data_IF_706157654435
#
_entry.id   IF_706157654435
#
_cell.length_a   1.000
_cell.length_b   1.000
_cell.length_c   1.000
_cell.angle_alpha   90.00
_cell.angle_beta   90.00
_cell.angle_gamma   90.00
#
_symmetry.space_group_name_H-M   'P 1'
#
loop_
_entity.id
_entity.type
_entity.pdbx_description
1 polymer ?
#
# COMPACT_ATOMS: atom_id res chain seq x y z
N UNK A 1 -13.96 24.42 -2.56
CA UNK A 1 -12.84 23.72 -1.81
C UNK A 1 -12.70 22.42 -2.52
N UNK A 2 -11.64 21.70 -2.80
CA UNK A 2 -12.09 20.92 -3.69
C UNK A 2 -11.40 19.58 -2.38
N UNK A 3 -11.17 20.02 -0.52
CA UNK A 3 -10.40 19.57 -0.01
C UNK A 3 -12.00 18.52 0.43
N UNK A 4 -12.82 18.61 0.09
CA UNK A 4 -13.99 17.44 0.58
C UNK A 4 -14.06 15.96 -0.50
N UNK A 5 -12.81 15.99 -1.52
CA UNK A 5 -12.03 14.90 -1.58
C UNK A 5 -11.19 14.00 -1.23
N UNK A 6 -11.05 13.31 -0.17
CA UNK A 6 -10.13 12.55 0.42
C UNK A 6 -9.04 11.71 -0.68
N UNK A 7 -8.25 11.91 -0.50
CA UNK A 7 -6.85 11.15 -1.01
C UNK A 7 -6.51 9.93 -0.09
N UNK A 8 -6.86 9.17 -0.67
CA UNK A 8 -6.16 7.81 0.20
C UNK A 8 -4.70 7.01 -0.54
N UNK A 9 -4.25 6.39 0.62
CA UNK A 9 -2.85 5.72 -0.02
C UNK A 9 -3.01 4.28 0.25
N UNK A 10 -3.03 3.68 -0.69
CA UNK A 10 -3.45 2.09 -0.30
C UNK A 10 -1.79 1.04 -0.30
N UNK A 11 -1.99 0.43 1.04
CA UNK A 11 -0.90 -0.23 0.81
C UNK A 11 -1.08 -1.99 1.11
N UNK A 12 -1.10 -2.60 -0.03
CA UNK A 12 -1.21 -4.15 -0.20
C UNK A 12 0.31 -5.26 -0.11
N UNK A 13 0.00 -5.84 0.90
CA UNK A 13 1.81 -6.88 1.29
C UNK A 13 1.17 -7.97 1.75
N UNK A 14 0.13 -8.73 1.35
CA UNK A 14 -0.60 -9.74 2.41
C UNK A 14 0.10 -11.00 1.63
N UNK A 15 0.75 -11.48 0.47
CA UNK A 15 1.04 -12.71 0.35
C UNK A 15 2.42 -11.90 -1.10
N UNK A 16 2.39 -12.76 -2.03
CA UNK A 16 3.92 -12.14 -2.96
C UNK A 16 3.71 -11.37 -3.53
N UNK A 17 2.99 -10.21 -3.70
CA UNK A 17 3.02 -8.80 -4.23
C UNK A 17 2.97 -8.21 -3.75
N UNK A 18 3.51 -6.97 -3.71
CA UNK A 18 3.65 -5.28 -2.85
C UNK A 18 2.96 -4.86 -4.04
N UNK A 19 1.49 -3.88 -3.54
CA UNK A 19 0.90 -3.16 -4.24
C UNK A 19 0.84 -1.90 -3.48
N UNK A 20 1.06 -1.03 -4.04
CA UNK A 20 0.90 0.41 -3.58
C UNK A 20 -0.05 1.47 -4.40
N UNK A 21 -1.49 1.78 -4.23
CA UNK A 21 -2.08 2.77 -5.18
C UNK A 21 -2.63 4.22 -4.43
N UNK A 22 -2.80 5.24 -5.02
CA UNK A 22 -3.37 6.36 -4.81
C UNK A 22 -4.92 6.50 -5.46
N UNK A 23 -5.98 6.71 -4.66
CA UNK A 23 -6.96 7.04 -4.93
C UNK A 23 -7.73 8.09 -4.37
N UNK A 24 -8.53 8.88 -4.98
CA UNK A 24 -9.33 10.21 -4.86
C UNK A 24 -10.24 9.44 -4.40
N UNK A 25 -11.08 9.78 -3.61
CA UNK A 25 -12.39 9.85 -3.52
C UNK A 25 -13.47 10.51 -3.13
N UNK A 26 -14.26 10.37 -3.49
CA UNK A 26 -16.11 12.22 -3.69
C UNK A 26 -15.87 12.61 -4.66
N UNK A 27 -17.12 12.85 -4.99
CA UNK A 27 -17.58 13.79 -5.96
C UNK A 27 -17.93 13.07 -7.26
N UNK A 28 -17.53 11.85 -7.15
CA UNK A 28 -17.96 10.93 -8.28
C UNK A 28 -18.77 9.68 -7.41
N UNK A 29 -19.73 8.81 -8.36
CA UNK A 29 -19.96 7.76 -7.56
C UNK A 29 -18.87 6.65 -7.09
N UNK A 30 -17.45 6.34 -8.29
CA UNK A 30 -16.60 5.13 -8.35
C UNK A 30 -15.32 6.38 -7.52
N UNK A 31 -14.67 6.04 -6.54
CA UNK A 31 -13.38 6.35 -6.59
C UNK A 31 -12.14 6.72 -8.14
N UNK A 32 -11.89 7.87 -7.74
CA UNK A 32 -11.00 8.14 -9.12
C UNK A 32 -9.16 7.19 -8.27
N UNK A 33 -8.79 6.17 -9.28
CA UNK A 33 -7.42 5.72 -9.38
C UNK A 33 -6.49 6.85 -10.14
N UNK A 34 -5.61 7.26 -9.22
CA UNK A 34 -4.81 8.36 -9.90
C UNK A 34 -3.33 7.75 -10.06
N UNK A 35 -2.90 6.37 -9.37
CA UNK A 35 -1.40 6.23 -10.10
C UNK A 35 -1.21 4.85 -8.64
N UNK A 36 -1.07 3.97 -9.54
CA UNK A 36 -0.77 2.41 -9.13
C UNK A 36 0.72 1.58 -9.81
N UNK A 37 1.36 0.78 -8.29
CA UNK A 37 2.45 0.27 -8.69
C UNK A 37 2.09 -0.75 -8.10
N UNK A 38 2.74 -1.87 -8.73
CA UNK A 38 2.87 -3.50 -7.82
C UNK A 38 4.49 -4.18 -8.54
N UNK A 39 4.85 -4.61 -7.39
CA UNK A 39 5.65 -5.52 -7.59
C UNK A 39 5.85 -6.82 -7.38
N UNK A 40 5.66 -8.24 -8.16
CA UNK A 40 5.25 -9.44 -8.16
C UNK A 40 6.67 -10.41 -7.80
N UNK A 41 6.62 -10.80 -6.61
CA UNK A 41 7.53 -11.73 -6.30
C UNK A 41 7.45 -13.21 -6.56
N UNK A 42 6.57 -13.48 -7.82
CA UNK A 42 6.34 -15.03 -8.72
C UNK A 42 7.97 -15.57 -8.94
N UNK A 43 8.57 -14.89 -9.62
CA UNK A 43 9.87 -15.29 -10.00
C UNK A 43 10.78 -16.28 -8.73
N UNK A 44 10.42 -15.28 -7.78
CA UNK A 44 11.90 -15.33 -6.52
C UNK A 44 10.85 -16.70 -5.60
N UNK A 45 9.76 -16.85 -5.60
CA UNK A 45 8.94 -17.95 -5.06
C UNK A 45 9.52 -19.18 -5.67
N UNK A 46 9.27 -18.79 -6.93
CA UNK A 46 9.46 -20.37 -8.19
C UNK A 46 10.54 -20.72 -8.12
N UNK A 47 11.60 -20.31 -8.11
CA UNK A 47 13.08 -20.89 -7.23
C UNK A 47 13.01 -21.68 -6.51
N UNK A 48 12.06 -21.64 -5.31
CA UNK A 48 11.95 -22.45 -3.69
C UNK A 48 10.65 -23.43 -3.85
N UNK A 49 10.23 -23.29 -5.22
CA UNK A 49 8.84 -24.45 -5.17
C UNK A 49 8.06 -24.02 -4.53
N UNK A 50 7.57 -22.74 -4.24
CA UNK A 50 6.24 -21.88 -3.82
C UNK A 50 6.71 -20.49 -2.51
N UNK A 51 5.76 -20.25 -2.28
CA UNK A 51 6.02 -19.03 -1.29
C UNK A 51 6.39 -19.27 -0.05
N UNK A 52 8.09 -18.48 -0.15
CA UNK A 52 8.82 -18.63 0.87
C UNK A 52 8.38 -17.11 1.97
N UNK A 53 8.07 -17.42 3.12
CA UNK A 53 7.21 -16.55 3.80
C UNK A 53 8.13 -15.47 4.35
N UNK A 54 9.54 -15.52 4.90
CA UNK A 54 10.18 -14.75 5.46
C UNK A 54 10.96 -14.11 4.10
N UNK A 55 10.93 -14.45 2.99
CA UNK A 55 11.80 -13.64 1.60
C UNK A 55 10.61 -12.99 1.15
N UNK A 56 9.05 -12.88 1.55
CA UNK A 56 8.27 -11.96 0.95
C UNK A 56 8.16 -11.01 2.04
N UNK A 57 8.06 -11.19 3.27
CA UNK A 57 8.24 -10.42 4.37
C UNK A 57 9.77 -9.23 4.01
N UNK A 58 10.64 -9.74 3.75
CA UNK A 58 11.95 -9.18 3.55
C UNK A 58 11.97 -8.60 2.25
N UNK A 59 11.18 -8.78 0.80
CA UNK A 59 11.05 -8.06 -0.29
C UNK A 59 9.93 -6.97 0.27
N UNK A 60 8.71 -7.41 0.92
CA UNK A 60 7.67 -6.25 0.82
C UNK A 60 8.54 -5.01 1.43
N UNK A 61 9.49 -5.20 2.62
CA UNK A 61 10.26 -4.27 3.32
C UNK A 61 11.11 -2.90 1.76
N UNK A 62 11.83 -4.31 1.10
CA UNK A 62 12.33 -3.38 0.39
C UNK A 62 11.81 -2.57 -0.70
N UNK A 63 10.24 -2.95 -0.97
CA UNK A 63 9.76 -2.40 -2.17
C UNK A 63 8.11 -1.51 -1.67
N UNK A 64 7.87 -1.53 -0.36
CA UNK A 64 7.13 -0.63 -0.29
C UNK A 64 7.36 1.11 -0.37
N UNK A 65 8.32 1.59 0.34
CA UNK A 65 9.05 2.90 0.19
C UNK A 65 9.21 3.37 -1.21
N UNK A 66 9.88 2.73 -2.10
CA UNK A 66 10.36 2.78 -3.11
C UNK A 66 9.10 3.20 -4.05
N UNK A 67 7.94 1.94 -3.88
CA UNK A 67 6.51 2.23 -4.95
C UNK A 67 5.71 3.10 -4.17
N UNK A 68 5.74 3.47 -3.08
CA UNK A 68 5.34 4.73 -2.46
C UNK A 68 5.57 5.93 -3.22
N UNK A 69 6.82 6.12 -3.07
CA UNK A 69 7.08 7.11 -3.85
C UNK A 69 7.09 7.25 -5.37
N UNK A 70 6.88 5.87 -6.01
CA UNK A 70 6.87 6.29 -7.43
C UNK A 70 5.65 6.51 -7.98
N UNK A 71 4.37 5.92 -6.98
CA UNK A 71 2.66 6.10 -7.09
C UNK A 71 2.83 7.82 -7.15
N UNK A 72 3.10 8.55 -5.87
CA UNK A 72 3.20 9.92 -5.39
C UNK A 72 3.71 10.62 -6.56
N UNK A 73 4.75 10.41 -6.99
CA UNK A 73 5.21 10.83 -8.38
C UNK A 73 4.69 11.38 -9.54
N UNK A 74 4.37 9.70 -9.69
CA UNK A 74 3.00 9.94 -11.37
C UNK A 74 1.89 10.30 -10.94
N UNK A 75 1.23 10.65 -9.95
CA UNK A 75 0.65 11.02 -9.67
C UNK A 75 0.58 13.05 -9.39
N UNK A 76 1.50 13.47 -9.11
CA UNK A 76 2.07 14.53 -9.16
C UNK A 76 1.29 14.88 -7.39
N UNK A 77 1.52 14.03 -6.92
CA UNK A 77 1.12 14.56 -5.21
C UNK A 77 1.84 14.19 -4.48
N UNK A 78 2.04 15.17 -3.05
CA UNK A 78 3.35 14.95 -2.29
C UNK A 78 2.48 14.21 -0.48
N UNK A 79 3.56 13.93 -0.15
CA UNK A 79 2.76 13.10 0.81
C UNK A 79 1.98 13.80 2.33
N UNK A 80 2.41 14.83 1.83
CA UNK A 80 1.48 15.83 2.81
C UNK A 80 -0.29 15.77 2.04
N UNK A 81 -0.29 15.94 1.17
CA UNK A 81 -1.58 15.84 0.66
C UNK A 81 -2.49 14.47 1.34
N UNK A 82 -1.50 13.50 1.08
CA UNK A 82 -2.62 11.87 1.89
C UNK A 82 -3.29 12.56 2.98
N UNK A 83 -4.52 12.13 2.83
CA UNK A 83 -5.71 12.08 4.25
C UNK A 83 -5.46 10.97 4.96
N UNK A 84 -5.93 9.84 4.26
CA UNK A 84 -5.57 8.38 5.00
C UNK A 84 -4.82 7.02 4.59
N UNK A 85 -4.06 6.61 5.34
CA UNK A 85 -3.21 5.81 4.93
C UNK A 85 -4.19 4.48 4.79
N UNK A 86 -4.74 3.44 3.88
CA UNK A 86 -5.21 1.99 4.12
C UNK A 86 -4.26 0.91 3.92
N UNK A 87 -4.44 -0.13 4.53
CA UNK A 87 -3.62 -1.26 4.22
C UNK A 87 -4.29 -2.88 4.67
N UNK A 88 -3.89 -3.38 3.87
CA UNK A 88 -4.31 -5.16 4.40
C UNK A 88 -4.21 -5.25 5.54
N UNK A 89 -5.35 -5.80 6.18
CA UNK A 89 -4.99 -6.44 7.36
C UNK A 89 -5.19 -7.87 7.36
N UNK A 90 -5.94 -8.30 6.41
CA UNK A 90 -6.26 -9.98 6.46
C UNK A 90 -7.04 -9.92 4.96
N UNK A 91 -7.38 -11.44 4.73
CA UNK A 91 -5.99 -12.74 5.43
C UNK A 91 -4.80 -12.47 4.31
N UNK A 92 -3.83 -13.48 5.10
CA UNK A 92 -2.93 -13.47 4.22
C UNK A 92 -1.22 -13.52 5.09
N UNK A 93 -0.28 -13.65 4.90
CA UNK A 93 1.03 -14.31 5.82
C UNK A 93 1.27 -12.81 6.36
N UNK A 94 1.55 -13.58 7.96
CA UNK A 94 1.21 -12.78 9.04
C UNK A 94 2.79 -11.43 9.06
N UNK A 95 4.01 -12.18 8.43
CA UNK A 95 4.90 -11.18 8.72
C UNK A 95 4.91 -9.93 7.50
N UNK A 96 4.21 -10.53 6.61
CA UNK A 96 4.07 -9.63 5.02
C UNK A 96 3.09 -8.74 5.29
N UNK A 97 2.19 -9.05 5.75
CA UNK A 97 0.52 -8.42 6.64
C UNK A 97 1.32 -7.19 7.59
N UNK A 98 2.62 -7.43 8.57
CA UNK A 98 2.98 -6.79 9.00
C UNK A 98 3.67 -5.82 8.40
N UNK A 99 4.61 -6.08 7.70
CA UNK A 99 4.88 -4.81 7.12
C UNK A 99 4.28 -3.95 6.82
N UNK A 100 2.93 -3.96 5.55
CA UNK A 100 2.29 -3.22 5.65
C UNK A 100 1.96 -2.61 6.65
N UNK A 101 1.25 -3.19 7.62
CA UNK A 101 0.42 -2.60 8.57
C UNK A 101 1.60 -1.66 9.44
N UNK A 102 3.22 -1.85 9.50
CA UNK A 102 4.20 -1.10 10.00
C UNK A 102 4.54 0.33 9.18
N UNK A 103 4.23 0.01 7.86
CA UNK A 103 4.50 1.08 7.20
C UNK A 103 3.61 2.30 7.32
N UNK A 104 2.58 1.54 7.09
CA UNK A 104 1.01 2.12 7.38
C UNK A 104 0.81 2.81 8.43
N UNK A 105 0.77 2.61 9.61
CA UNK A 105 0.93 3.13 10.79
C UNK A 105 2.17 4.48 11.25
N UNK A 106 2.87 3.81 10.14
CA UNK A 106 4.48 5.04 10.53
C UNK A 106 4.12 6.27 9.80
N UNK A 107 3.37 6.66 8.40
CA UNK A 107 2.89 7.29 7.39
C UNK A 107 2.05 7.87 8.16
N UNK A 108 1.09 7.10 8.98
CA UNK A 108 -0.03 7.90 9.35
C UNK A 108 0.56 8.63 10.46
N UNK A 109 1.44 8.39 11.78
CA UNK A 109 2.01 9.02 12.78
C UNK A 109 2.53 10.05 11.96
N UNK A 110 3.21 10.46 11.06
CA UNK A 110 4.38 10.93 10.54
C UNK A 110 3.38 12.15 10.00
N UNK A 111 2.00 11.95 9.67
CA UNK A 111 1.50 12.85 8.64
C UNK A 111 0.61 12.84 10.07
N UNK A 112 0.20 12.69 10.68
CA UNK A 112 -0.84 12.97 11.53
C UNK A 112 -2.19 12.67 10.87
N UNK A 113 -2.62 11.37 10.55
CA UNK A 113 -3.68 10.70 9.44
C UNK A 113 -3.87 9.72 10.14
N UNK A 114 -5.38 9.89 9.97
CA UNK A 114 -5.91 8.60 10.42
C UNK A 114 -5.10 7.21 9.33
N UNK A 115 -5.40 6.01 10.02
CA UNK A 115 -4.65 4.47 9.15
C UNK A 115 -6.02 3.40 9.47
N UNK A 116 -6.45 2.81 8.04
CA UNK A 116 -7.15 2.09 8.14
C UNK A 116 -6.98 0.81 7.85
N UNK A 117 -7.11 -0.18 8.31
CA UNK A 117 -7.02 -1.77 8.50
C UNK A 117 -8.03 -2.26 7.02
N UNK A 118 -7.99 -2.92 6.18
CA UNK A 118 -9.27 -3.15 5.34
C UNK A 118 -9.06 -4.43 5.20
N UNK A 119 -9.94 -5.99 5.57
CA UNK A 119 -10.23 -7.16 5.37
C UNK A 119 -10.39 -7.27 3.95
N UNK A 120 -9.66 -7.97 3.25
CA UNK A 120 -9.59 -7.92 1.81
C UNK A 120 -10.12 -9.81 1.30
N UNK A 121 -11.43 -10.20 1.25
CA UNK A 121 -11.56 -11.61 0.61
C UNK A 121 -12.07 -11.34 -1.09
#
# INVERSE_FOLDING_TARGET
MSDTAPLILGIESSCDETGVALVQAGGHPVPQLLAHALHSQIEMHQAYGGVVPELASRDHIRRVLPLTQQVMAEAGKNLKDIDVVAYTRGPGLAGALLVGAGVACALGAALGKPVLGVHHL
#
